data_IF_726310837585
#
_entry.id   IF_726310837585
#
_cell.length_a   1.000
_cell.length_b   1.000
_cell.length_c   1.000
_cell.angle_alpha   90.00
_cell.angle_beta   90.00
_cell.angle_gamma   90.00
#
_symmetry.space_group_name_H-M   'P 1'
#
loop_
_entity.id
_entity.type
_entity.pdbx_description
1 polymer ?
#
# COMPACT_ATOMS: atom_id res chain seq x y z
N UNK A 1 1.93 -9.92 14.54
CA UNK A 1 1.59 -8.28 14.21
C UNK A 1 2.67 -7.63 13.57
N UNK A 2 1.81 -6.59 12.46
CA UNK A 2 2.49 -5.58 11.83
C UNK A 2 1.76 -5.11 11.24
N UNK A 3 2.14 -3.60 10.42
CA UNK A 3 1.37 -2.74 9.49
C UNK A 3 1.49 -3.26 8.31
N UNK A 4 -0.33 -2.97 7.69
CA UNK A 4 -0.27 -2.97 6.11
C UNK A 4 -0.64 -2.12 5.92
N UNK A 5 -0.87 -1.69 3.98
CA UNK A 5 -1.76 -0.53 3.59
C UNK A 5 -2.12 -1.19 2.64
N UNK A 6 -3.34 -1.25 1.96
CA UNK A 6 -3.81 -1.56 0.18
C UNK A 6 -3.44 -0.41 -0.34
N UNK A 7 -3.44 -0.68 -1.82
CA UNK A 7 -3.79 -0.10 -2.57
C UNK A 7 -4.65 -0.77 -3.70
N UNK A 8 -5.90 0.34 -4.00
CA UNK A 8 -6.96 -0.69 -4.68
C UNK A 8 -6.84 0.32 -5.90
N UNK A 9 -7.42 0.30 -7.33
CA UNK A 9 -8.07 1.04 -8.50
C UNK A 9 -8.61 0.15 -9.53
N UNK A 10 -9.40 0.53 -10.04
CA UNK A 10 -10.70 0.09 -10.63
C UNK A 10 -9.90 -0.81 -11.95
N UNK A 11 -8.88 -0.72 -12.26
CA UNK A 11 -7.99 -1.59 -13.48
C UNK A 11 -7.52 -2.51 -12.80
N UNK A 12 -6.99 -2.91 -11.48
CA UNK A 12 -6.14 -3.68 -11.04
C UNK A 12 -6.94 -4.48 -9.79
N UNK A 13 -6.77 -5.89 -8.96
CA UNK A 13 -7.37 -6.00 -7.98
C UNK A 13 -6.17 -5.41 -6.98
N UNK A 14 -7.04 -5.20 -5.71
CA UNK A 14 -6.34 -4.53 -4.59
C UNK A 14 -5.39 -5.20 -4.21
N UNK A 15 -4.28 -4.31 -3.83
CA UNK A 15 -3.11 -5.12 -3.32
C UNK A 15 -2.78 -4.77 -2.14
N UNK A 16 -2.02 -5.90 -1.59
CA UNK A 16 -1.77 -5.68 0.08
C UNK A 16 -0.44 -5.87 0.65
N UNK A 17 -0.08 -4.62 1.24
CA UNK A 17 1.45 -4.22 1.51
C UNK A 17 1.55 -4.05 2.74
N UNK A 18 2.61 -5.10 3.38
CA UNK A 18 3.16 -5.59 4.39
C UNK A 18 3.78 -7.04 4.88
N UNK A 19 3.89 -7.23 5.99
CA UNK A 19 3.67 -7.00 7.10
C UNK A 19 5.26 -5.72 7.47
N UNK A 20 5.35 -4.83 8.10
CA UNK A 20 6.28 -3.48 7.96
C UNK A 20 6.10 -3.51 9.89
N UNK A 21 7.36 -3.16 10.62
CA UNK A 21 7.64 -3.18 12.14
C UNK A 21 6.97 -2.41 12.65
N UNK A 22 6.44 -1.20 12.15
CA UNK A 22 5.48 0.55 12.74
C UNK A 22 4.75 1.24 11.22
N UNK A 23 3.70 1.69 12.13
CA UNK A 23 3.11 2.62 10.90
C UNK A 23 3.83 3.56 10.00
N UNK A 24 5.01 4.13 10.77
CA UNK A 24 6.07 5.08 9.98
C UNK A 24 6.57 4.33 8.59
N UNK A 25 6.97 2.85 9.07
CA UNK A 25 7.48 2.43 7.73
C UNK A 25 7.00 2.09 6.64
N UNK A 26 5.32 1.32 7.47
CA UNK A 26 4.33 1.80 6.16
C UNK A 26 4.13 3.29 5.22
N UNK A 27 3.72 3.97 6.41
CA UNK A 27 3.66 4.95 5.00
C UNK A 27 5.46 5.14 4.49
N UNK A 28 5.78 5.18 4.85
CA UNK A 28 6.83 5.27 3.54
C UNK A 28 7.18 3.79 2.59
N UNK A 29 6.46 2.91 3.11
CA UNK A 29 6.31 2.00 1.83
C UNK A 29 4.83 2.54 0.76
N UNK A 30 4.18 3.26 1.09
CA UNK A 30 3.06 4.27 0.78
C UNK A 30 3.90 4.68 -0.55
N UNK A 31 4.82 5.57 0.01
CA UNK A 31 5.56 6.84 -0.67
C UNK A 31 6.42 6.08 -1.99
N UNK A 32 6.94 4.82 -1.60
CA UNK A 32 7.81 4.14 -2.71
C UNK A 32 6.95 3.46 -3.53
N UNK A 33 6.04 3.29 -3.33
CA UNK A 33 4.55 2.87 -3.92
C UNK A 33 4.02 3.79 -5.25
N UNK A 34 4.11 5.06 -4.70
CA UNK A 34 3.69 6.22 -5.14
C UNK A 34 4.48 6.50 -6.41
N UNK A 35 5.82 6.74 -5.81
CA UNK A 35 7.06 6.84 -7.12
C UNK A 35 7.39 5.77 -8.28
N UNK A 36 6.58 4.43 -7.47
CA UNK A 36 6.97 3.68 -8.26
C UNK A 36 6.13 3.69 -9.93
N UNK A 37 4.35 3.75 -9.11
CA UNK A 37 3.50 4.10 -10.02
C UNK A 37 3.60 5.32 -11.12
N UNK A 38 3.86 6.28 -10.65
CA UNK A 38 4.42 7.72 -11.18
C UNK A 38 5.09 7.25 -12.22
N UNK A 39 6.16 5.78 -12.55
CA UNK A 39 6.63 5.90 -13.66
C UNK A 39 6.14 4.95 -14.54
N UNK A 40 5.06 4.30 -14.29
CA UNK A 40 4.16 3.05 -14.90
C UNK A 40 3.44 4.44 -15.92
N UNK A 41 3.56 5.27 -15.77
CA UNK A 41 2.54 6.60 -17.06
C UNK A 41 1.18 5.98 -17.23
N UNK A 42 0.46 4.89 -16.99
CA UNK A 42 -0.90 4.35 -17.38
C UNK A 42 -1.74 4.77 -17.22
N UNK A 43 -2.17 6.13 -16.61
CA UNK A 43 -3.15 6.77 -16.75
C UNK A 43 -4.28 6.24 -15.58
N UNK A 44 -3.87 5.52 -14.44
CA UNK A 44 -4.80 4.90 -13.65
C UNK A 44 -4.62 5.49 -12.16
N UNK A 45 -6.05 5.87 -12.12
CA UNK A 45 -5.94 6.31 -10.44
C UNK A 45 -6.46 5.04 -9.61
N UNK A 46 -5.55 5.21 -8.42
CA UNK A 46 -4.86 4.54 -7.42
C UNK A 46 -5.55 5.27 -5.72
N UNK A 47 -6.52 4.29 -5.18
CA UNK A 47 -6.35 4.82 -3.89
C UNK A 47 -5.34 4.43 -2.64
N UNK A 48 -5.00 4.96 -2.11
CA UNK A 48 -4.10 4.24 -0.86
C UNK A 48 -4.63 4.22 0.67
N UNK A 49 -4.93 3.19 1.14
CA UNK A 49 -5.76 3.17 2.52
C UNK A 49 -4.22 3.57 3.69
N UNK A 50 -4.96 4.26 4.87
CA UNK A 50 -3.69 4.32 5.54
C UNK A 50 -3.13 3.11 6.21
N UNK A 51 -2.21 3.19 7.16
CA UNK A 51 -1.64 1.21 7.59
C UNK A 51 -2.37 1.49 8.68
N UNK A 52 -2.85 -0.03 9.31
CA UNK A 52 -3.15 -0.67 9.88
C UNK A 52 -2.52 -1.42 10.29
N UNK A 53 -2.59 -1.74 12.05
CA UNK A 53 -2.00 -3.09 12.44
C UNK A 53 -3.12 -4.04 12.46
N UNK A 54 -2.33 -5.13 12.09
CA UNK A 54 -3.71 -6.80 12.11
C UNK A 54 -2.31 -7.59 12.52
N UNK A 55 -3.41 -8.39 13.20
CA UNK A 55 -2.63 -9.64 13.69
C UNK A 55 -2.50 -10.76 12.71
N UNK A 56 -2.04 -12.06 13.05
CA UNK A 56 -1.64 -12.78 11.79
C UNK A 56 -2.38 -13.58 11.21
N UNK A 57 -3.73 -13.66 11.32
CA UNK A 57 -4.76 -13.84 10.59
C UNK A 57 -5.38 -13.65 9.40
N UNK A 58 -4.77 -12.41 8.59
CA UNK A 58 -4.69 -11.38 7.44
C UNK A 58 -4.53 -11.99 6.35
#
# INVERSE_FOLDING_TARGET
>A
MGWFFRVSSDAYPTSIYGPYDNEGEALEGIERIKIKVAKLSDDIEREYSWPEEKGEDY
#
